data_IF_063368618336
#
_entry.id   IF_063368618336
#
_cell.length_a   1.000
_cell.length_b   1.000
_cell.length_c   1.000
_cell.angle_alpha   90.00
_cell.angle_beta   90.00
_cell.angle_gamma   90.00
#
_symmetry.space_group_name_H-M   'P 1'
#
loop_
_entity.id
_entity.type
_entity.pdbx_description
1 polymer ?
#
# COMPACT_ATOMS: atom_id res chain seq x y z
N UNK A 1 -9.83 -27.75 -9.69
CA UNK A 1 -9.15 -28.17 -8.73
C UNK A 1 -7.64 -28.15 -9.09
N UNK A 2 -7.07 -29.10 -9.92
CA UNK A 2 -5.53 -29.35 -10.10
C UNK A 2 -4.49 -28.01 -10.55
N UNK A 3 -5.28 -27.10 -11.11
CA UNK A 3 -4.77 -25.58 -11.36
C UNK A 3 -4.55 -24.78 -9.72
N UNK A 4 -5.55 -24.95 -8.87
CA UNK A 4 -5.17 -24.31 -7.56
C UNK A 4 -3.65 -24.78 -6.88
N UNK A 5 -3.86 -26.19 -7.05
CA UNK A 5 -2.69 -27.08 -6.31
C UNK A 5 -1.33 -26.86 -6.50
N UNK A 6 -1.13 -26.71 -8.27
CA UNK A 6 -0.01 -26.13 -9.24
C UNK A 6 0.30 -24.39 -8.35
N UNK A 7 -1.13 -23.80 -8.58
CA UNK A 7 -0.51 -21.84 -7.78
C UNK A 7 -0.28 -21.92 -6.55
N UNK A 8 -0.76 -23.15 -5.80
CA UNK A 8 0.16 -23.28 -4.68
C UNK A 8 0.64 -23.62 -3.66
N UNK A 9 1.88 -24.80 -5.02
CA UNK A 9 2.61 -25.53 -4.95
C UNK A 9 4.22 -24.24 -5.53
N UNK A 10 3.79 -23.73 -6.56
CA UNK A 10 4.58 -22.49 -7.33
C UNK A 10 5.35 -21.71 -6.24
N UNK A 11 3.75 -21.28 -5.67
CA UNK A 11 3.83 -20.38 -4.87
C UNK A 11 4.91 -20.41 -3.22
N UNK A 12 4.70 -21.82 -2.58
CA UNK A 12 5.62 -22.62 -1.47
C UNK A 12 6.90 -23.02 -1.85
N UNK A 13 7.25 -23.05 -2.81
CA UNK A 13 8.80 -23.44 -3.95
C UNK A 13 9.29 -22.03 -3.80
N UNK A 14 8.40 -21.16 -4.04
CA UNK A 14 9.44 -19.51 -4.77
C UNK A 14 9.08 -18.99 -3.42
N UNK A 15 8.52 -18.86 -2.31
CA UNK A 15 8.60 -18.89 -0.52
C UNK A 15 10.30 -19.51 -0.17
N UNK A 16 9.84 -20.81 -0.20
CA UNK A 16 11.05 -21.88 0.41
C UNK A 16 12.56 -20.93 -0.45
N UNK A 17 12.40 -21.31 -1.53
CA UNK A 17 13.81 -21.29 -2.43
C UNK A 17 14.38 -19.01 -1.92
N UNK A 18 12.98 -18.28 -2.24
CA UNK A 18 13.77 -17.16 -1.26
C UNK A 18 14.61 -17.26 0.32
N UNK A 19 13.51 -18.25 1.21
CA UNK A 19 14.22 -18.07 2.73
C UNK A 19 15.48 -18.78 2.29
N UNK A 20 15.67 -20.06 1.42
CA UNK A 20 17.06 -20.79 1.21
C UNK A 20 18.07 -19.17 0.88
N UNK A 21 17.92 -18.43 0.20
CA UNK A 21 18.89 -17.13 -0.61
C UNK A 21 18.83 -16.13 0.56
N UNK A 22 17.92 -15.84 1.12
CA UNK A 22 17.94 -15.09 2.15
C UNK A 22 17.00 -15.67 3.43
N UNK A 23 17.95 -16.00 4.22
CA UNK A 23 17.62 -16.42 5.35
C UNK A 23 17.62 -15.43 6.40
N UNK A 24 16.15 -16.01 7.50
CA UNK A 24 15.71 -15.36 7.95
C UNK A 24 16.55 -14.19 8.63
N UNK A 25 17.44 -14.58 9.97
CA UNK A 25 17.81 -14.13 10.73
C UNK A 25 19.42 -12.61 9.92
N UNK A 26 19.85 -13.44 9.30
CA UNK A 26 21.15 -12.89 8.30
C UNK A 26 20.58 -11.69 7.86
N UNK A 27 19.54 -11.90 6.90
CA UNK A 27 18.83 -11.19 5.76
C UNK A 27 17.72 -9.96 6.74
N UNK A 28 17.72 -10.27 7.59
CA UNK A 28 16.90 -9.30 8.61
C UNK A 28 17.83 -7.91 8.74
N UNK A 29 19.29 -8.84 9.48
CA UNK A 29 20.23 -7.83 10.13
C UNK A 29 20.70 -7.01 9.04
N UNK A 30 20.83 -7.95 7.58
CA UNK A 30 21.72 -6.99 5.92
C UNK A 30 20.42 -6.12 5.64
N UNK A 31 18.97 -6.24 5.93
CA UNK A 31 18.26 -4.72 5.85
C UNK A 31 18.16 -3.86 6.23
N UNK A 32 18.63 -4.33 8.18
CA UNK A 32 18.58 -2.96 9.00
C UNK A 32 19.54 -2.00 8.55
N UNK A 33 20.57 -2.82 8.53
CA UNK A 33 21.73 -2.05 8.16
C UNK A 33 21.87 -0.80 6.78
N UNK A 34 20.51 -1.44 6.34
CA UNK A 34 20.58 -0.87 4.61
C UNK A 34 19.35 0.23 4.63
N UNK A 35 18.74 0.81 6.16
CA UNK A 35 17.52 1.02 6.90
C UNK A 35 16.07 0.61 4.92
N UNK A 36 16.22 -1.14 5.40
CA UNK A 36 15.40 -1.84 4.35
C UNK A 36 15.48 -1.18 2.93
N UNK A 37 16.27 -0.70 2.35
CA UNK A 37 16.90 -0.11 0.49
C UNK A 37 15.93 -1.22 0.02
N UNK A 38 15.30 -1.00 -1.12
CA UNK A 38 14.73 -1.78 -2.04
C UNK A 38 15.94 -2.52 -2.65
N UNK A 39 16.74 -1.77 -3.26
CA UNK A 39 17.92 -2.04 -4.37
C UNK A 39 19.26 -2.69 -3.05
N UNK A 40 18.99 -2.87 -1.95
CA UNK A 40 20.00 -3.63 -1.17
C UNK A 40 20.86 -4.92 -1.86
N UNK A 41 19.77 -5.33 -2.90
CA UNK A 41 20.04 -7.02 -3.09
C UNK A 41 21.10 -7.09 -3.86
N UNK A 42 21.88 -5.68 -4.76
CA UNK A 42 22.65 -5.27 -5.94
C UNK A 42 23.60 -6.09 -5.54
N UNK A 43 23.96 -5.59 -3.77
CA UNK A 43 25.54 -6.12 -3.70
C UNK A 43 25.48 -7.36 -3.25
N UNK A 44 24.73 -8.61 -3.18
CA UNK A 44 24.79 -9.50 -2.64
C UNK A 44 23.92 -10.77 -3.92
N UNK A 45 24.00 -10.29 -5.43
CA UNK A 45 22.89 -10.92 -6.15
C UNK A 45 21.42 -10.74 -6.01
N UNK A 46 20.88 -10.27 -5.25
CA UNK A 46 19.42 -10.63 -4.95
C UNK A 46 18.62 -9.42 -5.63
N UNK A 47 17.76 -10.07 -6.36
CA UNK A 47 16.79 -9.30 -7.47
C UNK A 47 16.31 -8.40 -6.33
N UNK A 48 15.64 -7.31 -6.64
CA UNK A 48 14.45 -6.30 -5.93
C UNK A 48 13.22 -6.93 -5.84
N UNK A 49 12.50 -8.23 -7.02
CA UNK A 49 11.95 -8.45 -6.25
C UNK A 49 11.96 -9.42 -5.04
N UNK A 50 12.61 -10.02 -5.05
CA UNK A 50 13.17 -11.20 -3.63
C UNK A 50 13.08 -10.09 -2.39
N UNK A 51 14.14 -9.28 -2.58
CA UNK A 51 14.40 -8.67 -1.70
C UNK A 51 12.87 -8.02 -0.93
N UNK A 52 12.35 -6.86 -1.65
CA UNK A 52 10.93 -7.05 -1.15
C UNK A 52 9.78 -7.97 -0.87
N UNK A 53 9.77 -9.21 -1.56
CA UNK A 53 8.85 -10.34 -1.28
C UNK A 53 9.58 -10.15 -0.23
N UNK A 54 10.45 -10.66 0.32
CA UNK A 54 11.14 -11.25 1.67
C UNK A 54 11.29 -10.12 2.83
N UNK A 55 11.06 -9.02 2.91
CA UNK A 55 10.38 -7.97 3.92
C UNK A 55 9.27 -8.24 4.79
N UNK A 56 7.95 -8.13 3.99
CA UNK A 56 7.01 -9.09 5.36
C UNK A 56 7.55 -10.05 6.06
N UNK A 57 8.22 -10.99 5.54
CA UNK A 57 8.60 -12.36 6.23
C UNK A 57 9.56 -12.14 7.46
N UNK A 58 10.52 -11.24 6.98
CA UNK A 58 12.18 -11.46 8.21
C UNK A 58 11.49 -10.07 9.25
N UNK A 59 10.62 -9.00 8.58
CA UNK A 59 10.61 -8.11 9.42
C UNK A 59 10.54 -7.92 10.93
N UNK A 60 11.01 -7.24 11.45
CA UNK A 60 10.46 -6.97 13.29
C UNK A 60 8.90 -6.52 12.91
N UNK A 61 9.01 -5.26 12.54
CA UNK A 61 7.47 -4.84 12.20
C UNK A 61 6.71 -5.62 11.49
N UNK A 62 5.23 -5.82 12.25
CA UNK A 62 4.33 -7.01 11.61
C UNK A 62 3.64 -6.60 10.52
N UNK A 63 3.23 -4.81 10.34
CA UNK A 63 2.31 -4.29 9.49
C UNK A 63 2.79 -3.60 8.34
N UNK A 64 3.64 -5.35 7.66
CA UNK A 64 3.72 -5.01 5.83
C UNK A 64 2.75 -5.43 4.98
N UNK A 65 2.70 -4.88 3.62
CA UNK A 65 2.43 -5.07 2.22
C UNK A 65 3.13 -5.57 1.53
N UNK A 66 3.25 -6.31 0.30
CA UNK A 66 4.11 -6.47 -0.70
C UNK A 66 2.69 -6.45 -2.13
N UNK A 67 2.42 -5.75 -3.00
CA UNK A 67 1.87 -5.92 -4.13
C UNK A 67 2.94 -6.51 -5.74
N UNK A 68 2.51 -6.68 -6.61
CA UNK A 68 3.42 -6.96 -7.60
C UNK A 68 2.31 -6.86 -8.83
N UNK A 69 2.00 -5.93 -9.61
CA UNK A 69 1.22 -5.72 -10.65
C UNK A 69 1.89 -5.61 -11.91
N UNK A 70 1.05 -5.75 -12.84
CA UNK A 70 1.01 -5.99 -14.55
C UNK A 70 0.20 -5.48 -15.15
N UNK A 71 0.46 -4.29 -16.15
CA UNK A 71 -0.55 -3.79 -17.21
C UNK A 71 -1.62 -4.95 -17.49
N UNK A 72 -2.44 -4.12 -17.46
CA UNK A 72 -3.20 -3.14 -17.21
C UNK A 72 -3.73 -2.82 -15.83
N UNK A 73 -3.12 -3.40 -14.90
CA UNK A 73 -3.55 -3.18 -13.45
C UNK A 73 -3.60 -5.14 -12.88
N UNK A 74 -3.53 -5.54 -13.20
CA UNK A 74 -3.82 -6.77 -12.23
C UNK A 74 -2.58 -7.33 -11.58
N UNK A 75 -3.23 -7.71 -10.37
CA UNK A 75 -2.33 -7.98 -9.40
C UNK A 75 -2.01 -9.83 -9.51
N UNK A 76 -0.84 -9.60 -9.13
CA UNK A 76 -0.22 -11.44 -9.49
C UNK A 76 0.25 -11.92 -8.24
N UNK A 77 0.66 -11.08 -7.26
CA UNK A 77 0.89 -11.67 -5.70
C UNK A 77 1.13 -10.62 -4.97
N UNK A 78 0.24 -10.73 -3.49
CA UNK A 78 -0.29 -9.83 -2.61
C UNK A 78 -0.08 -10.27 -1.24
N UNK A 79 1.31 -10.01 -0.52
CA UNK A 79 1.64 -10.39 0.88
C UNK A 79 0.62 -9.54 1.61
N UNK A 80 -0.18 -10.01 2.59
CA UNK A 80 -0.53 -8.49 3.62
C UNK A 80 -0.59 -9.58 5.18
N UNK A 81 0.15 -8.76 5.71
CA UNK A 81 0.65 -8.43 7.24
C UNK A 81 -0.46 -7.79 8.20
N UNK A 82 -0.83 -6.45 7.24
CA UNK A 82 -1.46 -5.09 8.27
C UNK A 82 -2.77 -5.16 7.91
N UNK A 83 -3.30 -6.24 7.33
CA UNK A 83 -4.70 -6.23 6.76
C UNK A 83 -5.69 -5.05 5.69
N UNK A 84 -4.35 -4.36 4.97
CA UNK A 84 -4.89 -3.63 3.79
C UNK A 84 -6.02 -3.42 3.22
N UNK A 85 -6.98 -3.39 2.87
CA UNK A 85 -8.30 -3.40 2.38
C UNK A 85 -8.06 -3.50 0.78
N UNK A 86 -7.72 -4.39 0.12
CA UNK A 86 -7.24 -3.98 -1.17
C UNK A 86 -8.91 -3.96 -1.87
N UNK A 87 -8.59 -2.65 -2.80
CA UNK A 87 -9.77 -2.77 -4.31
C UNK A 87 -10.29 -4.19 -5.19
N UNK A 88 -9.46 -4.90 -4.46
CA UNK A 88 -9.56 -6.42 -5.50
C UNK A 88 -9.70 -7.56 -4.01
N UNK A 89 -11.03 -8.18 -4.17
CA UNK A 89 -11.36 -9.52 -3.50
C UNK A 89 -10.76 -11.07 -3.90
N UNK A 90 -10.43 -10.89 -5.28
CA UNK A 90 -10.29 -12.01 -6.13
C UNK A 90 -9.03 -11.78 -6.93
N UNK A 91 -7.98 -10.78 -7.03
CA UNK A 91 -7.04 -11.22 -7.74
C UNK A 91 -7.25 -10.99 -9.09
N UNK A 92 -8.31 -10.41 -9.42
CA UNK A 92 -8.92 -10.15 -11.20
C UNK A 92 -8.59 -8.77 -11.18
N UNK A 93 -8.44 -8.28 -12.76
CA UNK A 93 -8.79 -7.05 -13.88
C UNK A 93 -10.16 -6.19 -12.46
N UNK A 94 -9.95 -5.17 -11.77
CA UNK A 94 -11.04 -4.23 -11.41
C UNK A 94 -11.59 -3.30 -12.30
N UNK A 95 -13.03 -3.34 -12.75
CA UNK A 95 -13.25 -2.13 -13.97
C UNK A 95 -12.87 -0.34 -13.16
N UNK A 96 -12.93 -0.52 -11.71
CA UNK A 96 -12.41 0.84 -11.38
C UNK A 96 -11.37 0.77 -10.43
N UNK A 97 -9.77 0.52 -10.70
CA UNK A 97 -8.97 0.78 -9.74
C UNK A 97 -8.69 2.22 -9.55
N UNK A 98 -8.52 2.31 -7.95
CA UNK A 98 -8.10 3.99 -7.81
C UNK A 98 -6.47 4.80 -8.28
N UNK A 99 -6.14 5.19 -9.82
CA UNK A 99 -5.22 5.05 -10.00
C UNK A 99 -4.55 6.46 -9.26
N UNK A 100 -4.67 6.53 -7.70
CA UNK A 100 -3.82 7.62 -6.93
C UNK A 100 -3.05 6.04 -5.96
N UNK A 101 -3.15 4.79 -6.37
CA UNK A 101 -2.44 3.95 -5.38
C UNK A 101 -0.87 4.06 -6.07
N UNK A 102 0.22 4.09 -5.19
CA UNK A 102 1.48 4.40 -5.65
C UNK A 102 1.60 3.08 -6.93
N UNK A 103 1.36 2.22 -6.73
CA UNK A 103 1.86 0.93 -8.15
C UNK A 103 1.13 1.81 -9.15
N UNK A 104 -0.37 1.58 -9.69
CA UNK A 104 -1.03 2.21 -10.37
C UNK A 104 -0.52 3.09 -10.85
N UNK A 105 -0.12 4.58 -10.46
CA UNK A 105 0.41 5.77 -10.84
C UNK A 105 1.65 5.18 -11.62
N UNK A 106 2.63 4.41 -10.89
CA UNK A 106 3.61 4.04 -11.27
C UNK A 106 3.86 3.30 -12.83
N UNK A 107 2.49 2.27 -13.01
CA UNK A 107 1.97 1.52 -13.99
C UNK A 107 1.86 2.65 -15.09
N UNK A 108 1.62 4.10 -14.64
CA UNK A 108 1.35 4.76 -15.90
C UNK A 108 2.72 5.73 -16.58
N UNK A 109 3.57 5.48 -15.18
CA UNK A 109 4.77 6.60 -15.79
C UNK A 109 6.12 5.83 -16.51
N UNK A 110 7.06 6.71 -16.98
CA UNK A 110 8.03 6.35 -17.95
C UNK A 110 9.05 6.03 -17.24
N UNK A 111 9.23 6.06 -15.81
CA UNK A 111 10.45 6.10 -15.13
C UNK A 111 10.69 5.00 -14.69
N UNK A 112 12.04 4.49 -14.49
CA UNK A 112 12.72 3.29 -13.76
C UNK A 112 13.12 3.72 -12.16
N UNK A 113 13.02 4.90 -11.82
CA UNK A 113 13.16 5.09 -10.40
C UNK A 113 12.60 4.94 -9.41
N UNK A 114 13.00 4.35 -8.13
CA UNK A 114 11.74 4.17 -7.13
C UNK A 114 11.30 5.30 -6.95
N UNK A 115 9.54 5.37 -6.46
CA UNK A 115 8.99 6.57 -5.78
C UNK A 115 8.07 5.74 -4.53
N UNK A 116 8.46 6.65 -3.94
CA UNK A 116 8.06 6.77 -2.40
C UNK A 116 7.02 7.28 -1.84
N UNK A 117 5.98 6.60 -1.33
CA UNK A 117 4.77 7.47 -1.11
C UNK A 117 3.98 7.57 -0.09
N UNK A 118 3.87 8.35 0.58
CA UNK A 118 2.70 8.76 1.80
C UNK A 118 1.20 8.73 1.51
N UNK A 119 0.61 7.82 2.08
CA UNK A 119 -1.12 7.57 1.66
C UNK A 119 -1.77 7.66 2.47
N UNK A 120 -3.02 8.31 2.56
CA UNK A 120 -4.14 8.25 3.32
C UNK A 120 -5.17 7.42 2.93
N UNK A 121 -5.81 5.98 3.72
CA UNK A 121 -6.97 5.38 2.74
C UNK A 121 -8.27 5.47 3.52
N UNK A 122 -9.42 5.74 3.20
CA UNK A 122 -10.26 6.02 3.57
C UNK A 122 -11.43 4.84 3.37
N UNK A 123 -11.70 3.99 4.45
CA UNK A 123 -12.43 3.08 3.93
C UNK A 123 -13.48 3.03 4.96
N UNK A 124 -14.75 3.94 4.51
CA UNK A 124 -15.89 4.30 5.69
C UNK A 124 -15.22 5.19 6.31
N UNK A 125 -15.34 4.45 7.64
CA UNK A 125 -14.99 5.57 9.02
C UNK A 125 -13.50 5.37 9.42
N UNK A 126 -12.93 4.03 8.85
CA UNK A 126 -11.58 3.49 9.24
C UNK A 126 -10.76 4.81 8.40
N UNK A 127 -9.61 4.73 8.85
CA UNK A 127 -8.81 5.77 8.13
C UNK A 127 -7.37 5.22 8.93
N UNK A 128 -6.57 5.24 7.37
CA UNK A 128 -5.51 4.79 7.47
C UNK A 128 -4.29 4.86 6.93
N UNK A 129 -2.76 5.02 7.63
CA UNK A 129 -2.19 5.96 6.91
C UNK A 129 -0.68 4.41 6.59
N UNK A 130 -0.77 4.83 5.48
CA UNK A 130 0.40 4.02 5.04
C UNK A 130 1.15 5.08 4.18
N UNK A 131 2.87 3.98 3.88
CA UNK A 131 3.93 4.54 3.46
C UNK A 131 3.67 3.26 2.59
N UNK A 132 4.81 3.71 1.02
CA UNK A 132 5.03 2.76 0.16
C UNK A 132 5.95 3.34 -0.86
N UNK A 133 6.67 2.46 -1.00
CA UNK A 133 7.83 2.35 -2.40
C UNK A 133 7.33 1.51 -3.10
N UNK A 134 7.48 2.05 -4.60
CA UNK A 134 7.20 1.41 -5.66
C UNK A 134 8.46 1.24 -6.83
N UNK A 135 8.51 0.60 -7.72
CA UNK A 135 9.59 0.43 -9.03
C UNK A 135 9.29 0.00 -9.99
N UNK A 136 8.95 0.38 -11.19
CA UNK A 136 9.24 -0.45 -12.41
C UNK A 136 10.47 -1.42 -12.69
N UNK A 137 9.78 -2.66 -12.81
CA UNK A 137 11.33 -3.86 -13.20
C UNK A 137 10.40 -4.75 -14.39
N UNK A 138 11.29 -5.33 -14.74
CA UNK A 138 10.88 -6.42 -15.75
C UNK A 138 11.06 -8.04 -14.78
N UNK A 139 10.00 -8.85 -15.52
CA UNK A 139 9.84 -10.50 -14.72
C UNK A 139 11.22 -11.14 -15.43
N UNK A 140 10.98 -12.38 -14.68
CA UNK A 140 12.20 -13.50 -15.77
C UNK A 140 11.82 -13.59 -17.50
N UNK A 141 10.53 -13.49 -17.90
CA UNK A 141 9.93 -13.42 -18.78
C UNK A 141 10.41 -11.83 -19.68
N UNK A 142 11.05 -11.14 -19.30
CA UNK A 142 10.68 -9.50 -19.83
C UNK A 142 9.51 -9.31 -19.82
N UNK A 143 8.51 -9.50 -19.24
CA UNK A 143 6.74 -8.77 -19.18
C UNK A 143 7.25 -7.12 -18.10
N UNK A 144 7.13 -6.32 -18.47
CA UNK A 144 6.93 -4.77 -17.58
C UNK A 144 6.05 -5.55 -16.49
N UNK A 145 6.61 -4.79 -15.22
CA UNK A 145 5.79 -4.92 -14.23
C UNK A 145 5.83 -3.74 -13.32
N UNK A 146 5.22 -3.92 -12.07
CA UNK A 146 5.60 -2.54 -10.92
C UNK A 146 5.54 -3.45 -10.06
N UNK A 147 6.44 -3.95 -9.23
CA UNK A 147 6.78 -4.42 -7.67
C UNK A 147 6.37 -3.21 -6.53
N UNK A 148 5.97 -2.89 -5.35
CA UNK A 148 5.71 -2.87 -4.57
C UNK A 148 5.40 -2.75 -3.10
N UNK A 149 6.24 -1.99 -2.32
CA UNK A 149 6.46 -2.68 -0.60
C UNK A 149 5.63 -1.26 0.45
N UNK A 150 5.07 -2.09 1.35
CA UNK A 150 4.70 -0.49 2.28
C UNK A 150 4.64 -1.33 3.42
N UNK A 151 3.86 -0.32 4.60
CA UNK A 151 3.65 -0.75 5.33
C UNK A 151 2.80 0.36 6.42
N UNK A 152 2.10 -0.09 6.81
CA UNK A 152 1.24 0.80 7.74
C UNK A 152 1.87 1.44 9.28
N UNK A 153 1.25 2.92 9.43
CA UNK A 153 2.29 3.77 9.75
C UNK A 153 1.93 3.97 11.37
N UNK A 154 0.25 3.70 11.47
CA UNK A 154 -0.55 3.53 12.46
C UNK A 154 -0.31 3.01 13.84
N UNK A 155 0.03 1.78 13.42
CA UNK A 155 0.94 0.98 14.71
C UNK A 155 1.82 1.43 15.25
N UNK A 156 2.84 1.95 14.87
CA UNK A 156 3.92 2.65 14.67
C UNK A 156 4.07 3.68 15.48
N UNK A 157 3.30 4.79 15.23
CA UNK A 157 2.97 6.00 15.47
C UNK A 157 1.86 5.95 17.16
N UNK A 158 1.22 4.38 17.61
CA UNK A 158 0.69 4.56 18.65
C UNK A 158 2.03 3.98 19.48
N UNK A 159 2.83 3.10 19.22
CA UNK A 159 3.95 2.56 19.77
C UNK A 159 4.90 3.86 20.42
N UNK A 160 5.13 4.95 19.84
CA UNK A 160 5.38 6.59 20.20
C UNK A 160 4.30 7.37 21.13
N UNK A 161 3.29 6.83 21.37
CA UNK A 161 2.51 7.75 22.26
C UNK A 161 1.86 8.71 21.15
N UNK A 162 1.78 8.51 20.10
CA UNK A 162 1.46 9.47 18.77
C UNK A 162 -0.14 9.14 18.75
N UNK A 163 -1.00 9.92 18.96
CA UNK A 163 -2.36 9.49 18.59
C UNK A 163 -2.46 9.67 16.37
N UNK A 164 -2.23 8.45 16.16
CA UNK A 164 -2.53 8.03 14.43
C UNK A 164 -3.77 9.04 14.04
N UNK A 165 -4.82 9.13 14.77
CA UNK A 165 -6.10 9.60 14.25
C UNK A 165 -6.04 10.91 13.92
N UNK A 166 -5.21 11.51 14.88
CA UNK A 166 -4.83 13.37 14.64
C UNK A 166 -3.74 13.18 13.63
N UNK A 167 -2.72 12.72 13.32
CA UNK A 167 -1.71 12.53 12.17
C UNK A 167 -2.75 12.68 10.87
N UNK A 168 -3.55 11.23 11.08
CA UNK A 168 -3.91 11.00 9.49
C UNK A 168 -4.68 12.52 9.06
N UNK A 169 -5.75 13.29 10.05
CA UNK A 169 -6.76 13.85 9.59
C UNK A 169 -5.85 15.59 9.47
N UNK A 170 -4.75 15.95 9.77
CA UNK A 170 -3.79 16.72 9.70
C UNK A 170 -3.43 16.53 8.18
N UNK A 171 -3.14 15.32 7.59
CA UNK A 171 -2.67 14.96 6.09
C UNK A 171 -3.67 15.23 4.98
N UNK A 172 -4.53 14.52 5.62
CA UNK A 172 -6.21 14.45 4.91
C UNK A 172 -6.55 15.67 5.09
N UNK A 173 -6.82 16.41 5.84
CA UNK A 173 -7.20 18.36 5.75
C UNK A 173 -6.65 18.68 4.59
N UNK A 174 -5.00 18.83 4.64
CA UNK A 174 -3.94 19.20 4.19
C UNK A 174 -4.33 18.79 2.50
N UNK A 175 -4.64 17.16 2.07
CA UNK A 175 -4.47 16.49 0.90
C UNK A 175 -6.11 17.09 0.20
N UNK A 176 -7.15 17.35 1.04
CA UNK A 176 -8.42 17.66 0.04
C UNK A 176 -8.08 19.44 -0.17
N UNK A 177 -7.47 19.69 0.57
CA UNK A 177 -7.37 21.19 0.04
C UNK A 177 -6.53 21.33 -1.32
N UNK A 178 -5.88 20.71 -1.48
CA UNK A 178 -5.03 20.30 -2.84
C UNK A 178 -5.50 19.59 -4.00
N UNK A 179 -7.02 19.18 -3.52
CA UNK A 179 -7.51 18.43 -4.70
C UNK A 179 -7.49 16.69 -4.85
N UNK A 180 -6.51 16.34 -3.45
CA UNK A 180 -6.51 14.69 -3.01
C UNK A 180 -4.99 14.53 -2.90
N UNK A 181 -4.01 15.57 -3.16
CA UNK A 181 -2.48 15.37 -3.27
C UNK A 181 -1.93 16.62 -2.45
N UNK A 182 -1.00 16.38 -1.61
CA UNK A 182 -0.65 18.17 -0.94
C UNK A 182 0.36 18.04 -0.13
N UNK A 183 1.22 18.93 -0.10
CA UNK A 183 2.17 18.61 1.57
C UNK A 183 2.02 18.82 2.46
N UNK A 184 2.60 17.47 2.70
CA UNK A 184 2.51 16.96 4.69
C UNK A 184 2.77 18.42 5.28
N UNK A 185 1.48 18.28 6.30
CA UNK A 185 2.06 19.61 7.38
C UNK A 185 3.45 18.93 7.95
N UNK A 186 4.04 19.67 8.89
CA UNK A 186 5.15 19.99 9.55
C UNK A 186 5.28 19.23 10.52
N UNK A 187 3.96 19.24 11.56
CA UNK A 187 3.97 18.28 12.63
C UNK A 187 4.11 16.94 11.84
N UNK A 188 3.23 16.47 11.31
CA UNK A 188 2.71 15.61 10.50
C UNK A 188 3.96 14.94 10.31
N UNK A 189 4.75 15.59 9.62
CA UNK A 189 6.44 15.13 8.86
C UNK A 189 7.47 14.98 9.81
N UNK A 190 7.35 15.84 11.05
CA UNK A 190 8.53 15.38 11.70
C UNK A 190 7.44 13.90 12.76
N UNK A 191 6.63 13.64 13.02
CA UNK A 191 6.34 12.17 13.15
C UNK A 191 6.30 11.46 12.35
N UNK A 192 6.47 11.49 11.29
CA UNK A 192 7.14 10.48 10.08
C UNK A 192 8.57 10.55 9.83
N UNK A 193 9.18 11.45 10.47
CA UNK A 193 10.68 11.48 10.24
C UNK A 193 10.89 10.44 11.81
N UNK A 194 10.51 10.61 12.50
CA UNK A 194 10.96 9.96 13.83
C UNK A 194 10.54 8.10 13.56
N UNK A 195 9.19 8.20 13.28
CA UNK A 195 8.51 6.84 13.00
C UNK A 195 9.58 5.87 11.66
N UNK A 196 10.53 7.00 10.95
CA UNK A 196 11.56 6.25 9.87
C UNK A 196 12.48 6.05 10.60
N UNK A 197 13.09 6.71 11.66
CA UNK A 197 13.94 6.27 12.48
C UNK A 197 13.80 5.08 13.11
N UNK A 198 12.86 4.99 13.89
CA UNK A 198 12.47 3.79 14.98
C UNK A 198 12.33 2.33 14.09
N UNK A 199 11.59 2.47 12.92
CA UNK A 199 11.32 1.68 12.08
C UNK A 199 12.75 1.10 11.36
N UNK A 200 13.73 2.48 11.13
CA UNK A 200 14.71 2.18 10.17
C UNK A 200 14.14 1.70 9.26
N UNK A 201 13.28 2.30 8.63
CA UNK A 201 12.96 2.73 7.29
C UNK A 201 13.10 3.93 6.24
N UNK A 202 13.98 3.47 5.74
CA UNK A 202 14.27 5.46 4.84
C UNK A 202 13.16 5.56 4.24
N UNK A 203 12.61 4.78 3.18
CA UNK A 203 11.55 4.89 1.95
C UNK A 203 10.74 5.89 3.21
N UNK A 204 10.39 5.75 4.33
CA UNK A 204 9.48 6.70 5.09
C UNK A 204 9.89 8.17 5.14
N UNK A 205 11.26 8.72 5.19
CA UNK A 205 11.62 9.55 5.24
C UNK A 205 11.59 10.42 4.05
N UNK A 206 11.91 9.81 3.02
CA UNK A 206 11.65 9.95 1.56
C UNK A 206 9.98 10.66 1.18
N UNK A 207 9.28 9.86 1.70
CA UNK A 207 8.04 9.94 1.42
C UNK A 207 7.53 11.00 1.75
N UNK A 208 7.85 11.11 3.46
CA UNK A 208 7.39 12.10 3.61
C UNK A 208 7.74 13.23 3.33
N UNK A 209 9.24 13.84 2.73
CA UNK A 209 9.76 14.79 2.05
C UNK A 209 8.97 15.28 0.73
N UNK A 210 7.78 14.73 0.30
CA UNK A 210 7.41 14.57 -0.71
C UNK A 210 5.63 14.77 -0.37
N UNK A 211 4.58 15.16 -1.45
CA UNK A 211 3.64 15.27 -1.13
C UNK A 211 2.41 14.06 -0.53
N UNK A 212 1.82 13.92 0.29
CA UNK A 212 0.85 13.03 0.41
C UNK A 212 -0.27 12.96 -0.68
N UNK A 213 -1.15 11.65 -0.73
CA UNK A 213 -2.16 11.37 -1.05
C UNK A 213 -3.24 10.61 -0.51
N UNK A 214 -4.60 10.89 -0.62
CA UNK A 214 -5.45 10.37 -0.01
C UNK A 214 -6.10 9.23 -1.74
N UNK A 215 -5.96 8.24 -0.87
CA UNK A 215 -6.33 6.85 -1.78
C UNK A 215 -7.43 6.19 -1.43
N UNK A 216 -8.17 5.38 -2.19
CA UNK A 216 -9.56 4.67 -2.45
C UNK A 216 -9.20 3.07 -2.61
N UNK A 217 -10.29 2.48 -2.10
CA UNK A 217 -10.74 1.15 -2.37
C UNK A 217 -11.36 0.85 -3.87
N UNK A 218 -12.03 1.95 -4.50
CA UNK A 218 -12.57 1.67 -5.61
C UNK A 218 -12.98 3.38 -5.75
N UNK A 219 -12.37 3.82 -6.83
CA UNK A 219 -12.62 5.30 -7.59
C UNK A 219 -13.92 5.63 -7.49
N UNK A 220 -14.87 4.49 -7.63
CA UNK A 220 -16.66 4.87 -7.83
C UNK A 220 -16.72 4.99 -5.97
N UNK A 221 -16.15 4.93 -5.15
CA UNK A 221 -16.08 5.02 -3.30
C UNK A 221 -15.23 6.25 -3.11
N UNK A 222 -14.78 7.06 -3.87
CA UNK A 222 -13.44 8.21 -3.64
C UNK A 222 -13.99 8.70 -2.18
N UNK A 223 -12.73 8.98 -1.90
CA UNK A 223 -13.36 10.12 -0.13
C UNK A 223 -13.12 11.71 -0.83
N UNK A 224 -12.31 11.90 -1.29
CA UNK A 224 -11.65 13.05 -1.81
C UNK A 224 -13.00 13.87 -2.19
N UNK A 225 -12.56 15.15 -1.56
CA UNK A 225 -14.11 16.33 -2.21
C UNK A 225 -13.98 16.05 -3.85
N UNK A 226 -12.92 16.61 -4.56
CA UNK A 226 -12.68 16.22 -5.97
C UNK A 226 -12.47 14.83 -6.20
N UNK A 227 -13.87 13.93 -6.54
CA UNK A 227 -13.67 12.36 -6.56
C UNK A 227 -11.87 12.06 -7.93
N UNK A 228 -12.52 10.70 -7.89
CA UNK A 228 -10.95 10.22 -8.47
C UNK A 228 -11.67 10.45 -10.33
N UNK A 229 -12.75 10.48 -10.35
CA UNK A 229 -13.40 10.08 -11.68
C UNK A 229 -14.27 11.85 -12.15
N UNK A 230 -14.19 12.23 -11.52
CA UNK A 230 -14.95 13.99 -11.63
C UNK A 230 -16.10 14.17 -10.35
N UNK A 231 -17.00 14.53 -10.52
CA UNK A 231 -18.04 14.70 -9.35
C UNK A 231 -18.62 13.78 -8.80
N UNK A 232 -18.58 13.91 -7.72
CA UNK A 232 -19.26 12.84 -6.64
C UNK A 232 -20.73 11.83 -7.73
N UNK A 233 -20.97 10.70 -8.03
CA UNK A 233 -21.95 10.75 -8.00
C UNK A 233 -22.80 10.39 -6.67
N UNK A 234 -24.20 10.90 -6.60
CA UNK A 234 -25.39 11.09 -5.92
C UNK A 234 -25.21 9.92 -4.49
N UNK A 235 -24.97 9.40 -3.39
CA UNK A 235 -25.06 8.63 -2.92
C UNK A 235 -27.22 8.31 -3.08
N UNK A 236 -26.93 6.83 -3.77
CA UNK A 236 -27.92 6.44 -3.75
C UNK A 236 -28.48 5.70 -2.63
N UNK A 237 -29.53 5.58 -1.93
CA UNK A 237 -29.70 5.13 -0.71
C UNK A 237 -29.99 3.24 -0.97
N UNK A 238 -29.18 2.90 -0.31
CA UNK A 238 -29.14 1.42 -1.27
C UNK A 238 -30.94 0.82 -1.07
N UNK A 239 -31.19 0.11 -1.21
CA UNK A 239 -32.76 -0.45 -1.81
C UNK A 239 -33.27 -1.06 -0.52
N UNK A 240 -31.92 -2.07 0.27
CA UNK A 240 -32.19 -2.08 1.75
C UNK A 240 -32.47 -1.75 2.58
N UNK A 241 -31.95 -0.36 2.96
CA UNK A 241 -32.52 0.79 3.58
C UNK A 241 -33.81 1.58 3.19
N UNK A 242 -34.11 1.09 2.09
CA UNK A 242 -35.50 1.43 1.60
C UNK A 242 -36.39 0.89 2.00
N UNK A 243 -35.91 -0.41 2.20
CA UNK A 243 -37.18 -1.45 2.49
C UNK A 243 -37.55 -1.29 4.07
N UNK A 244 -36.12 -1.45 4.36
CA UNK A 244 -35.98 -1.40 6.22
C UNK A 244 -36.58 0.03 6.68
N UNK A 245 -36.38 0.84 6.38
CA UNK A 245 -37.66 1.77 6.55
C UNK A 245 -38.94 1.86 6.13
N UNK A 246 -39.25 1.23 4.99
CA UNK A 246 -40.65 0.73 5.33
C UNK A 246 -41.15 -0.01 5.90
N UNK A 247 -40.03 -1.21 6.27
CA UNK A 247 -40.61 -1.94 7.31
C UNK A 247 -40.61 -1.17 8.69
N UNK A 248 -40.24 -0.46 9.42
CA UNK A 248 -40.24 0.07 10.45
C UNK A 248 -41.26 1.06 10.58
N UNK A 249 -41.40 1.88 9.22
CA UNK A 249 -43.41 2.36 9.04
C UNK A 249 -44.32 1.92 9.33
N UNK A 250 -43.90 0.37 8.43
CA UNK A 250 -45.48 -0.61 8.62
C UNK A 250 -45.95 -1.26 10.63
N UNK A 251 -45.02 -0.57 10.88
CA UNK A 251 -44.77 -1.23 12.83
C UNK A 251 -45.01 0.14 13.64
N UNK A 252 -45.24 0.85 13.30
CA UNK A 252 -46.04 2.34 13.64
C UNK A 252 -47.23 2.90 13.58
#
# INVERSE_FOLDING_TARGET
AKDILYAWRDFECSYFAAALLAPKTPFRQFLSRRSYAIDAGNGIDLTTTLVMRRMPSVSPYSHWHYFDAYPPGNLRAVYRGNGIPLPWGNMTLVSDPCQHWAVFRMLNTQTDRPSSQISVLRSGDDKRLYCCQSIRSRDAAKNPHVICVGVDLSPALLAQSIDPARTIDMIEASCNGGGGSAPIPTEARQQLQSISKILNIGWIAEGAATDATIICQRSSSCPRETHCMGKAPPKLKPQIDRIREAVLRDQA
#
